data_IF_733250233075
#
_entry.id   IF_733250233075
#
_cell.length_a   1.000
_cell.length_b   1.000
_cell.length_c   1.000
_cell.angle_alpha   90.00
_cell.angle_beta   90.00
_cell.angle_gamma   90.00
#
_symmetry.space_group_name_H-M   'P 1'
#
loop_
_entity.id
_entity.type
_entity.pdbx_description
1 polymer ?
#
# COMPACT_ATOMS: atom_id res chain seq x y z
N UNK A 1 9.01 15.37 -5.86
CA UNK A 1 8.57 16.78 -6.16
C UNK A 1 9.84 17.00 -6.99
N UNK A 2 8.88 17.93 -8.02
CA UNK A 2 10.15 18.76 -9.14
C UNK A 2 9.38 20.27 -8.71
N UNK A 3 10.51 20.81 -8.48
CA UNK A 3 10.63 22.71 -8.51
C UNK A 3 10.77 22.84 -9.90
N UNK A 4 10.12 24.19 -10.53
CA UNK A 4 10.81 25.04 -11.31
C UNK A 4 10.75 26.25 -11.21
N UNK A 5 11.19 27.14 -11.06
CA UNK A 5 11.55 28.62 -11.16
C UNK A 5 10.52 29.70 -12.38
N UNK A 6 9.74 30.62 -12.28
CA UNK A 6 9.37 30.78 -13.51
C UNK A 6 10.71 32.30 -13.92
N UNK A 7 11.69 32.57 -12.87
CA UNK A 7 12.52 33.30 -13.02
C UNK A 7 13.43 32.48 -12.14
N UNK A 8 14.33 31.57 -13.23
CA UNK A 8 15.84 31.12 -12.41
C UNK A 8 16.67 31.97 -11.91
N UNK A 9 17.40 31.87 -11.36
CA UNK A 9 18.23 32.80 -10.84
C UNK A 9 19.39 32.54 -9.89
N UNK A 10 20.65 32.63 -9.43
CA UNK A 10 22.31 31.68 -8.88
C UNK A 10 21.85 31.30 -7.79
N UNK A 11 20.85 31.95 -6.98
CA UNK A 11 20.61 31.10 -5.60
C UNK A 11 18.81 30.25 -5.78
N UNK A 12 18.14 30.43 -6.70
CA UNK A 12 16.96 29.43 -7.19
C UNK A 12 16.98 29.10 -8.07
N UNK A 13 17.25 27.89 -8.45
CA UNK A 13 17.33 26.71 -9.67
C UNK A 13 15.98 25.91 -9.41
N UNK A 14 16.11 24.88 -10.14
CA UNK A 14 15.26 24.01 -10.34
C UNK A 14 15.98 22.57 -9.74
N UNK A 15 14.86 21.94 -9.07
CA UNK A 15 15.57 20.69 -8.22
C UNK A 15 14.01 19.63 -7.84
N UNK A 16 14.65 18.46 -8.07
CA UNK A 16 13.83 17.37 -7.67
C UNK A 16 13.95 16.95 -6.78
N UNK A 17 12.79 16.61 -5.46
CA UNK A 17 13.08 15.42 -4.36
C UNK A 17 12.28 14.58 -4.66
N UNK A 18 12.55 13.27 -4.56
CA UNK A 18 12.08 11.88 -4.78
C UNK A 18 11.19 11.61 -3.32
N UNK A 19 10.06 11.16 -3.95
CA UNK A 19 8.79 11.12 -2.94
C UNK A 19 8.92 10.52 -1.09
N UNK A 20 9.87 8.86 -1.69
CA UNK A 20 10.14 8.56 -0.04
C UNK A 20 11.81 9.44 0.48
N UNK A 21 11.67 10.66 -0.34
CA UNK A 21 13.23 11.12 0.98
C UNK A 21 12.94 12.39 1.56
N UNK A 22 11.31 12.76 1.20
CA UNK A 22 10.20 13.63 1.82
C UNK A 22 10.04 13.12 3.17
N UNK A 23 10.23 13.82 4.42
CA UNK A 23 9.82 13.89 5.59
C UNK A 23 9.19 14.79 6.51
N UNK A 24 8.32 14.54 7.41
CA UNK A 24 7.31 15.26 8.32
C UNK A 24 6.87 16.52 7.92
N UNK A 25 6.15 16.23 6.65
CA UNK A 25 5.17 17.29 6.02
C UNK A 25 4.36 17.68 6.64
N UNK A 26 4.07 19.07 6.69
CA UNK A 26 2.73 19.71 7.72
C UNK A 26 2.35 20.90 7.13
N UNK A 27 0.84 21.19 7.12
CA UNK A 27 0.56 22.43 6.52
C UNK A 27 0.77 23.33 7.92
N UNK A 28 0.85 24.45 7.65
CA UNK A 28 0.56 25.88 8.15
C UNK A 28 0.07 26.74 7.91
N UNK A 29 -1.56 26.64 8.79
CA UNK A 29 -2.55 27.90 8.44
C UNK A 29 -2.71 28.95 9.66
N UNK A 30 -1.30 30.16 9.80
CA UNK A 30 -1.76 30.98 10.25
C UNK A 30 -3.15 32.03 10.11
N UNK A 31 -3.14 32.46 11.05
CA UNK A 31 -4.80 33.28 11.19
C UNK A 31 -4.88 34.22 10.39
N UNK A 32 -3.69 35.01 10.52
CA UNK A 32 -3.42 35.71 8.84
C UNK A 32 -2.86 35.44 7.92
N UNK A 33 -2.34 35.64 6.71
CA UNK A 33 -1.34 35.75 5.81
C UNK A 33 -1.99 33.88 5.16
N UNK A 34 -1.07 33.55 3.88
CA UNK A 34 -1.07 32.47 3.18
C UNK A 34 -0.76 31.06 3.84
N UNK A 35 -1.49 30.39 3.78
CA UNK A 35 -1.27 28.91 4.26
C UNK A 35 0.45 28.55 3.27
N UNK A 36 1.21 27.92 4.33
CA UNK A 36 2.39 26.69 3.84
C UNK A 36 2.27 25.91 4.29
N UNK A 37 3.11 24.69 3.31
CA UNK A 37 3.01 23.57 3.12
C UNK A 37 4.53 23.18 3.24
N UNK A 38 5.14 22.51 4.63
CA UNK A 38 6.68 22.63 4.96
C UNK A 38 7.05 20.89 4.94
N UNK A 39 8.17 20.46 4.61
CA UNK A 39 8.42 19.43 4.55
C UNK A 39 10.42 19.52 4.53
N UNK A 40 10.58 18.12 5.31
CA UNK A 40 12.10 18.21 5.25
C UNK A 40 12.69 16.82 3.87
N UNK A 41 12.99 17.39 3.67
CA UNK A 41 13.71 16.74 2.37
C UNK A 41 15.33 16.28 2.63
N UNK A 42 15.77 15.08 1.82
CA UNK A 42 16.44 14.55 1.81
C UNK A 42 17.39 14.84 0.56
N UNK A 43 18.55 15.16 0.23
CA UNK A 43 19.13 15.70 -1.02
C UNK A 43 19.49 14.59 -1.73
N UNK A 44 19.34 14.52 -3.22
CA UNK A 44 19.80 13.06 -3.98
C UNK A 44 20.83 13.64 -5.22
N UNK A 45 22.07 12.82 -5.16
CA UNK A 45 22.91 13.31 -6.27
C UNK A 45 21.91 13.20 -7.54
N UNK A 46 22.18 14.61 -8.94
CA UNK A 46 21.36 15.13 -9.45
C UNK A 46 20.09 15.91 -9.44
N UNK A 47 20.21 15.33 -8.00
CA UNK A 47 18.73 16.14 -7.77
C UNK A 47 18.34 17.95 -7.96
N UNK A 48 19.39 18.76 -8.18
CA UNK A 48 19.08 20.06 -8.09
C UNK A 48 20.08 20.43 -6.65
N UNK A 49 19.48 20.08 -5.59
CA UNK A 49 19.97 20.46 -4.27
C UNK A 49 21.21 19.75 -3.98
N UNK A 50 22.67 20.55 -3.47
CA UNK A 50 23.46 20.13 -2.87
C UNK A 50 23.75 19.05 -2.01
N UNK A 51 24.43 17.94 -2.61
CA UNK A 51 24.15 16.34 -1.49
C UNK A 51 24.88 16.70 -0.63
N UNK A 52 25.70 17.66 -0.46
CA UNK A 52 26.65 18.27 1.07
C UNK A 52 25.72 18.28 2.01
N UNK A 53 24.43 18.71 1.67
CA UNK A 53 23.43 18.74 2.72
C UNK A 53 22.56 17.81 3.07
N UNK A 54 22.30 17.43 4.69
CA UNK A 54 22.11 16.02 5.24
C UNK A 54 20.52 16.11 4.98
N UNK A 55 19.81 17.00 5.22
CA UNK A 55 18.24 17.19 5.41
C UNK A 55 18.53 18.83 4.97
N UNK A 56 17.19 19.25 4.29
CA UNK A 56 16.99 19.96 3.81
C UNK A 56 15.10 20.86 4.07
N UNK A 57 15.04 21.89 4.77
CA UNK A 57 13.85 22.33 5.18
C UNK A 57 13.58 22.95 3.62
N UNK A 58 12.12 22.92 3.06
CA UNK A 58 11.03 23.13 2.04
C UNK A 58 10.17 23.75 2.74
N UNK A 59 9.95 24.83 2.43
CA UNK A 59 8.04 25.98 2.90
C UNK A 59 8.29 26.44 1.64
N UNK A 60 6.66 25.77 1.31
CA UNK A 60 5.91 26.04 0.02
C UNK A 60 4.73 26.87 0.47
N UNK A 61 4.71 28.15 -0.07
CA UNK A 61 3.53 29.15 0.56
C UNK A 61 2.60 29.18 -0.60
N UNK A 62 1.14 29.04 -0.20
CA UNK A 62 0.54 29.00 -1.25
C UNK A 62 -0.20 30.06 -1.25
N UNK A 63 0.09 31.15 -2.21
CA UNK A 63 -0.99 32.69 -1.74
C UNK A 63 -2.45 32.68 -2.33
N UNK A 64 -2.71 31.56 -3.61
CA UNK A 64 -4.14 31.38 -3.92
C UNK A 64 -4.77 30.46 -3.30
N UNK A 65 -4.30 29.77 -1.54
CA UNK A 65 -5.18 28.46 -1.31
C UNK A 65 -4.42 27.10 -1.83
N UNK A 66 -5.11 26.00 -1.34
CA UNK A 66 -4.77 24.83 -2.07
C UNK A 66 -3.57 23.88 -1.32
N UNK A 67 -2.96 24.54 0.10
CA UNK A 67 -2.04 24.01 0.65
C UNK A 67 -2.55 22.57 1.15
N UNK A 68 -3.85 22.84 1.80
CA UNK A 68 -4.05 21.21 2.56
C UNK A 68 -4.63 20.21 1.52
N UNK A 69 -4.62 20.74 -0.09
CA UNK A 69 -5.80 19.78 -0.83
C UNK A 69 -4.08 18.97 -0.94
N UNK A 70 -3.28 19.82 -1.86
CA UNK A 70 -1.81 19.46 -1.62
C UNK A 70 -1.21 18.88 -0.53
N UNK A 71 -1.11 19.21 0.57
CA UNK A 71 -0.97 17.90 1.70
C UNK A 71 -1.16 16.44 1.43
N UNK A 72 -2.88 16.64 1.59
CA UNK A 72 -3.59 16.01 1.30
C UNK A 72 -3.21 14.80 0.18
N UNK A 73 -3.08 15.02 -0.95
CA UNK A 73 -2.88 14.43 -2.46
C UNK A 73 -0.97 13.94 -1.91
N UNK A 74 -0.27 14.65 -1.44
CA UNK A 74 1.27 14.59 -0.97
C UNK A 74 1.29 12.78 -0.13
N UNK A 75 0.54 13.11 1.06
CA UNK A 75 0.71 12.23 1.68
C UNK A 75 -0.15 10.83 0.91
N UNK A 76 -1.21 10.64 0.37
CA UNK A 76 -2.03 9.90 -0.21
C UNK A 76 -0.79 9.05 -1.43
N UNK A 77 -0.37 10.00 -2.53
CA UNK A 77 0.57 9.48 -3.33
C UNK A 77 1.90 8.52 -2.34
N UNK A 78 2.19 9.26 -1.53
CA UNK A 78 3.41 8.60 -0.62
C UNK A 78 3.21 7.54 -0.22
N UNK A 79 1.99 7.35 0.82
CA UNK A 79 1.83 6.25 1.32
C UNK A 79 1.40 5.05 0.55
N UNK A 80 1.01 5.20 -0.81
CA UNK A 80 0.93 4.47 -2.39
C UNK A 80 2.13 3.43 -3.15
N UNK A 81 2.93 4.42 -2.85
CA UNK A 81 4.19 4.80 -3.62
C UNK A 81 5.06 3.69 -2.25
N UNK A 82 4.86 4.15 -1.17
CA UNK A 82 6.09 3.22 0.17
C UNK A 82 5.18 1.82 -0.01
N UNK A 83 3.51 1.43 -0.09
CA UNK A 83 2.83 0.28 -0.11
C UNK A 83 3.47 -0.50 -1.20
N UNK A 84 4.04 -0.05 -2.53
CA UNK A 84 4.07 -0.68 -3.50
C UNK A 84 5.85 -1.16 -3.47
N UNK A 85 6.44 -0.62 -2.65
CA UNK A 85 8.06 -0.64 -2.70
C UNK A 85 7.97 -1.91 -1.91
N UNK A 86 7.20 -1.82 -0.57
CA UNK A 86 7.05 -2.63 0.46
C UNK A 86 6.70 -4.06 -0.40
N UNK A 87 5.33 -3.86 -1.07
CA UNK A 87 5.31 -4.80 -1.91
C UNK A 87 6.01 -6.04 -2.50
N UNK A 88 6.86 -4.78 -2.85
CA UNK A 88 7.78 -5.00 -4.02
C UNK A 88 9.10 -6.09 -3.58
N UNK A 89 9.22 -5.40 -2.15
CA UNK A 89 10.20 -6.16 -1.23
C UNK A 89 9.96 -7.72 -0.82
N UNK A 90 8.60 -7.28 -0.39
CA UNK A 90 8.11 -8.70 0.11
C UNK A 90 7.68 -10.32 -0.98
N UNK A 91 6.99 -9.10 -1.66
CA UNK A 91 6.98 -10.35 -3.42
C UNK A 91 8.34 -10.58 -3.96
N UNK A 92 9.50 -10.10 -3.38
CA UNK A 92 10.55 -10.33 -4.81
C UNK A 92 11.89 -10.46 -3.65
N UNK A 93 12.05 -12.01 -3.81
CA UNK A 93 13.32 -12.54 -3.88
C UNK A 93 14.47 -12.33 -2.62
N UNK A 94 13.96 -13.23 -1.35
CA UNK A 94 15.59 -13.39 0.01
C UNK A 94 16.43 -13.45 -0.98
N UNK A 95 17.02 -13.07 -2.35
CA UNK A 95 17.94 -13.90 -3.34
C UNK A 95 18.16 -12.30 -3.90
N UNK A 96 18.80 -11.22 -3.42
CA UNK A 96 19.99 -10.28 -3.94
C UNK A 96 20.47 -9.72 -2.87
N UNK A 97 21.72 -10.38 -2.69
CA UNK A 97 22.59 -9.80 -1.42
C UNK A 97 22.46 -8.08 -2.01
N UNK A 98 21.88 -7.33 -0.37
CA UNK A 98 22.05 -5.84 -0.02
C UNK A 98 23.81 -5.42 -0.23
N UNK A 99 24.02 -5.19 -1.59
CA UNK A 99 25.13 -4.52 -1.65
C UNK A 99 24.68 -2.88 -1.72
N UNK A 100 25.07 -2.55 -0.15
CA UNK A 100 24.53 -1.35 0.87
C UNK A 100 24.90 -0.45 -0.93
N UNK A 101 24.06 0.63 -0.76
CA UNK A 101 23.97 1.96 -1.44
C UNK A 101 23.19 2.46 -2.91
N UNK A 102 22.94 1.48 -3.65
CA UNK A 102 21.98 1.63 -5.02
C UNK A 102 20.38 1.37 -4.66
N UNK A 103 19.77 1.80 -5.50
CA UNK A 103 18.22 2.13 -5.46
C UNK A 103 17.27 1.36 -5.93
N UNK A 104 16.18 0.99 -5.34
CA UNK A 104 15.72 0.11 -6.20
C UNK A 104 15.14 0.56 -7.95
N UNK A 105 15.50 -0.46 -8.73
CA UNK A 105 15.05 0.03 -10.23
C UNK A 105 13.69 -0.88 -10.55
N UNK A 106 12.52 0.56 -10.87
CA UNK A 106 11.11 0.04 -10.96
C UNK A 106 11.21 -0.23 -12.61
N UNK A 107 11.76 0.31 -13.34
CA UNK A 107 11.84 -0.37 -14.65
C UNK A 107 11.66 -2.15 -14.77
N UNK A 108 12.07 -2.79 -14.38
CA UNK A 108 12.33 -4.27 -14.60
C UNK A 108 11.30 -5.39 -13.53
N UNK A 109 10.32 -4.95 -13.20
CA UNK A 109 9.54 -5.79 -12.69
C UNK A 109 8.77 -6.69 -13.77
N UNK A 110 9.35 -8.15 -13.90
CA UNK A 110 9.06 -8.57 -14.63
C UNK A 110 7.74 -9.35 -14.13
N UNK A 111 6.83 -8.67 -14.69
CA UNK A 111 5.19 -9.63 -14.38
C UNK A 111 5.42 -10.92 -15.21
N UNK A 112 6.31 -12.03 -14.26
CA UNK A 112 5.97 -13.16 -15.27
C UNK A 112 4.80 -13.92 -14.45
N UNK A 113 4.28 -15.11 -15.14
CA UNK A 113 2.87 -15.35 -15.41
C UNK A 113 2.38 -16.02 -14.30
N UNK A 114 1.65 -15.83 -13.25
CA UNK A 114 1.18 -16.81 -12.22
C UNK A 114 1.64 -17.91 -12.80
N UNK A 115 1.85 -18.83 -11.78
CA UNK A 115 1.81 -20.87 -12.06
C UNK A 115 0.40 -20.80 -12.02
N UNK A 116 -0.10 -21.64 -13.11
CA UNK A 116 -1.81 -22.20 -13.22
C UNK A 116 -1.53 -23.13 -12.04
N UNK A 117 -2.71 -22.48 -11.35
CA UNK A 117 -3.07 -23.56 -10.34
C UNK A 117 -3.40 -25.01 -10.41
N UNK A 118 -2.38 -25.88 -10.40
CA UNK A 118 -2.84 -27.30 -10.63
C UNK A 118 -3.40 -27.36 -8.90
N UNK A 119 -4.46 -27.76 -9.61
CA UNK A 119 -6.13 -27.79 -8.34
C UNK A 119 -5.71 -29.58 -8.00
N UNK A 120 -5.94 -30.00 -6.51
CA UNK A 120 -5.50 -31.28 -6.35
C UNK A 120 -5.85 -32.69 -7.19
N UNK A 121 -5.02 -33.31 -7.41
CA UNK A 121 -5.03 -34.08 -8.70
C UNK A 121 -5.54 -35.26 -7.77
N UNK A 122 -6.89 -35.46 -7.51
CA UNK A 122 -7.05 -36.71 -6.88
C UNK A 122 -7.21 -38.33 -7.92
N UNK A 123 -5.69 -38.53 -7.62
CA UNK A 123 -5.33 -39.76 -8.64
C UNK A 123 -6.57 -41.13 -7.91
N UNK A 124 -7.33 -41.25 -8.13
CA UNK A 124 -8.33 -42.69 -7.90
C UNK A 124 -7.55 -43.76 -8.99
N UNK A 125 -7.31 -44.96 -7.76
CA UNK A 125 -6.90 -45.99 -8.57
C UNK A 125 -8.09 -46.95 -9.36
N UNK A 126 -7.85 -47.39 -10.37
CA UNK A 126 -8.44 -48.38 -10.91
C UNK A 126 -10.18 -48.56 -11.07
N UNK A 127 -10.74 -48.07 -12.05
CA UNK A 127 -11.94 -49.15 -13.15
C UNK A 127 -12.23 -48.67 -14.38
N UNK A 128 -11.35 -49.53 -15.62
CA UNK A 128 -12.39 -49.91 -16.57
C UNK A 128 -13.44 -49.43 -17.01
N UNK A 129 -13.72 -48.97 -18.03
CA UNK A 129 -14.73 -49.74 -19.47
C UNK A 129 -15.32 -48.47 -20.11
N UNK A 130 -15.06 -49.02 -21.17
CA UNK A 130 -15.87 -48.70 -22.33
C UNK A 130 -16.99 -47.68 -22.57
N UNK A 131 -16.72 -46.25 -23.78
CA UNK A 131 -17.77 -45.86 -24.63
C UNK A 131 -19.36 -46.35 -24.48
N UNK A 132 -19.93 -45.44 -24.56
CA UNK A 132 -21.18 -44.97 -25.02
C UNK A 132 -21.50 -43.63 -24.84
N UNK A 133 -21.85 -43.12 -26.76
CA UNK A 133 -22.74 -41.80 -27.21
C UNK A 133 -24.13 -41.85 -26.30
N UNK A 134 -24.43 -40.48 -26.66
CA UNK A 134 -25.71 -39.62 -26.89
C UNK A 134 -26.43 -39.57 -25.44
N UNK A 135 -26.94 -38.24 -25.37
CA UNK A 135 -27.93 -37.51 -25.04
C UNK A 135 -29.29 -37.83 -23.84
N UNK A 136 -29.23 -36.68 -23.16
CA UNK A 136 -30.75 -36.30 -23.55
C UNK A 136 -31.17 -35.62 -21.96
N UNK A 137 -31.83 -34.29 -22.23
CA UNK A 137 -32.42 -33.68 -20.92
C UNK A 137 -32.22 -32.37 -20.59
N UNK A 138 -32.68 -31.29 -20.98
CA UNK A 138 -33.47 -30.51 -21.22
C UNK A 138 -33.81 -29.50 -19.89
N UNK A 139 -33.73 -28.04 -19.77
CA UNK A 139 -34.50 -27.25 -19.38
C UNK A 139 -33.92 -26.56 -17.77
N UNK A 140 -33.22 -25.65 -17.63
CA UNK A 140 -34.09 -24.14 -17.37
C UNK A 140 -33.99 -23.77 -15.72
N UNK A 141 -32.71 -22.91 -15.33
CA UNK A 141 -33.27 -21.82 -14.61
C UNK A 141 -32.09 -20.68 -14.36
N UNK A 142 -32.47 -19.39 -14.49
CA UNK A 142 -31.76 -18.33 -14.11
C UNK A 142 -31.16 -18.38 -12.90
N UNK A 143 -29.38 -17.96 -12.40
CA UNK A 143 -29.28 -17.93 -11.40
C UNK A 143 -28.28 -17.22 -11.57
N UNK A 144 -28.18 -15.82 -11.01
CA UNK A 144 -27.02 -14.95 -10.62
C UNK A 144 -25.99 -15.87 -9.58
N UNK A 145 -24.72 -15.67 -9.12
CA UNK A 145 -24.17 -15.87 -8.66
C UNK A 145 -22.98 -15.45 -7.89
N UNK A 146 -23.50 -14.13 -7.01
CA UNK A 146 -23.08 -13.49 -6.98
C UNK A 146 -22.70 -14.72 -5.29
N UNK A 147 -21.23 -15.07 -5.21
CA UNK A 147 -20.77 -15.76 -3.84
C UNK A 147 -21.15 -14.90 -2.98
N UNK A 148 -21.92 -15.82 -1.84
CA UNK A 148 -22.49 -14.97 -0.88
C UNK A 148 -21.25 -15.03 0.05
N UNK A 149 -20.64 -14.00 0.07
CA UNK A 149 -19.69 -13.94 1.94
C UNK A 149 -19.90 -14.58 3.06
N UNK A 150 -19.60 -15.61 3.43
CA UNK A 150 -19.66 -16.90 4.72
C UNK A 150 -20.45 -15.67 5.32
N UNK A 151 -21.99 -16.18 5.64
CA UNK A 151 -22.75 -15.36 6.59
C UNK A 151 -22.91 -15.78 7.98
N UNK A 152 -21.91 -17.33 8.13
CA UNK A 152 -21.32 -18.09 9.30
C UNK A 152 -20.39 -17.45 10.02
N UNK A 153 -20.05 -17.16 11.34
CA UNK A 153 -19.14 -16.86 11.96
C UNK A 153 -17.90 -18.12 11.86
N UNK A 154 -16.47 -18.59 12.20
CA UNK A 154 -15.96 -19.37 11.77
C UNK A 154 -16.66 -20.75 12.93
N UNK A 155 -16.79 -21.82 13.00
CA UNK A 155 -17.21 -23.10 13.82
C UNK A 155 -16.03 -22.41 15.02
N UNK A 156 -17.18 -22.89 16.35
CA UNK A 156 -15.79 -22.08 17.30
C UNK A 156 -16.27 -20.66 17.86
N UNK A 157 -16.62 -19.49 17.22
CA UNK A 157 -16.14 -17.83 17.39
C UNK A 157 -17.14 -17.66 18.69
N UNK A 158 -18.53 -18.66 18.82
CA UNK A 158 -19.30 -18.15 19.64
C UNK A 158 -18.98 -18.67 21.04
N UNK A 159 -18.41 -19.96 20.73
CA UNK A 159 -17.74 -20.43 22.78
C UNK A 159 -16.22 -19.31 22.90
N UNK A 160 -15.75 -18.80 21.91
CA UNK A 160 -14.41 -17.98 22.62
C UNK A 160 -15.33 -16.28 23.04
N UNK A 161 -16.55 -15.78 21.90
CA UNK A 161 -16.94 -15.15 22.50
C UNK A 161 -17.63 -14.81 23.86
N UNK A 162 -17.91 -16.01 24.13
CA UNK A 162 -18.85 -16.49 25.47
C UNK A 162 -17.76 -16.49 26.50
N UNK A 163 -16.87 -17.18 26.72
CA UNK A 163 -15.61 -17.68 27.27
C UNK A 163 -15.12 -16.15 27.51
N UNK A 164 -14.94 -14.75 26.55
CA UNK A 164 -14.30 -13.60 27.02
C UNK A 164 -15.42 -13.11 28.08
N UNK A 165 -16.68 -13.00 27.56
CA UNK A 165 -17.21 -11.84 28.87
C UNK A 165 -18.07 -12.66 30.20
N UNK A 166 -17.68 -14.37 29.61
CA UNK A 166 -17.54 -14.85 31.52
C UNK A 166 -16.30 -14.47 32.03
N UNK A 167 -15.04 -14.30 31.71
CA UNK A 167 -14.08 -13.60 32.26
C UNK A 167 -13.88 -12.32 32.42
N UNK A 168 -14.82 -11.41 31.68
CA UNK A 168 -14.80 -9.75 32.20
C UNK A 168 -15.69 -10.34 33.73
N UNK A 169 -16.62 -10.39 33.22
CA UNK A 169 -17.79 -10.48 34.56
C UNK A 169 -16.95 -10.70 35.88
N UNK A 170 -16.30 -12.22 35.31
CA UNK A 170 -15.53 -12.84 36.98
C UNK A 170 -14.32 -11.81 37.44
N UNK A 171 -13.45 -11.19 36.85
CA UNK A 171 -12.61 -10.39 36.66
C UNK A 171 -13.70 -8.37 37.37
N UNK A 172 -14.94 -8.79 37.29
CA UNK A 172 -15.64 -7.38 37.82
C UNK A 172 -16.02 -7.85 39.11
N UNK A 173 -16.30 -8.45 39.13
CA UNK A 173 -16.49 -9.26 40.44
C UNK A 173 -15.51 -9.50 41.71
N UNK A 174 -14.28 -9.61 40.82
CA UNK A 174 -13.56 -10.23 42.17
C UNK A 174 -13.01 -8.75 42.75
N UNK A 175 -12.90 -7.34 41.14
CA UNK A 175 -12.88 -5.82 41.94
C UNK A 175 -13.71 -5.49 43.28
N UNK A 176 -14.75 -5.96 42.69
CA UNK A 176 -16.02 -5.34 43.58
C UNK A 176 -15.77 -6.10 44.79
N UNK A 177 -14.71 -6.82 45.37
CA UNK A 177 -14.78 -7.15 46.91
C UNK A 177 -13.43 -6.43 47.35
#
# INVERSE_FOLDING_TARGET
>A
IVYLPTEPNERIQSFTAPLLNLHDSHVSAPWFGPNAWTVLAQPVSGGGIPASLQLVELKITFNEGGAFDFHSNFERIKDRLQQAVDHARDSGTASVQATAGRGVNFTNVHLDELPAYDGPNVSSPDQNQSANDAVDSLVRETANTTSPAPVEPPPGYEEVQQQSVAEELEEQLRRAR
#
